data_IF_406080433697
#
_entry.id   IF_406080433697
#
_cell.length_a   1.000
_cell.length_b   1.000
_cell.length_c   1.000
_cell.angle_alpha   90.00
_cell.angle_beta   90.00
_cell.angle_gamma   90.00
#
_symmetry.space_group_name_H-M   'P 1'
#
loop_
_entity.id
_entity.type
_entity.pdbx_description
1 polymer ?
#
# COMPACT_ATOMS: atom_id res chain seq x y z
N UNK A 1 -36.34 -10.91 -12.32
CA UNK A 1 -34.79 -10.33 -12.02
C UNK A 1 -34.78 -8.96 -13.37
N UNK A 2 -35.45 -8.35 -13.63
CA UNK A 2 -35.34 -7.01 -14.22
C UNK A 2 -35.83 -5.67 -13.89
N UNK A 3 -36.40 -6.17 -12.56
CA UNK A 3 -36.89 -5.06 -11.92
C UNK A 3 -36.13 -4.76 -10.51
N UNK A 4 -35.24 -5.40 -10.52
CA UNK A 4 -34.19 -4.97 -9.15
C UNK A 4 -33.19 -3.79 -9.70
N UNK A 5 -32.89 -3.69 -11.26
CA UNK A 5 -31.58 -2.97 -11.11
C UNK A 5 -32.22 -2.15 -11.42
N UNK A 6 -33.00 -1.40 -12.01
CA UNK A 6 -33.70 0.43 -12.30
C UNK A 6 -33.99 0.87 -10.93
N UNK A 7 -33.94 0.64 -9.65
CA UNK A 7 -34.08 1.18 -8.81
C UNK A 7 -32.57 1.76 -7.66
N UNK A 8 -31.82 1.41 -8.50
CA UNK A 8 -30.06 1.86 -7.86
C UNK A 8 -29.64 2.84 -8.01
N UNK A 9 -29.87 3.42 -9.75
CA UNK A 9 -29.85 4.17 -10.72
C UNK A 9 -30.29 5.53 -10.32
N UNK A 10 -30.78 5.90 -9.47
CA UNK A 10 -32.05 6.92 -9.38
C UNK A 10 -31.96 7.89 -8.10
N UNK A 11 -30.44 7.46 -7.36
CA UNK A 11 -30.29 7.66 -5.99
C UNK A 11 -29.04 8.40 -5.81
N UNK A 12 -28.42 8.70 -7.42
CA UNK A 12 -26.76 9.43 -7.79
C UNK A 12 -27.11 10.59 -8.28
N UNK A 13 -28.08 10.89 -8.89
CA UNK A 13 -28.72 12.66 -9.45
C UNK A 13 -29.48 12.86 -8.66
N UNK A 14 -29.53 13.86 -7.66
CA UNK A 14 -30.23 14.70 -6.75
C UNK A 14 -29.56 15.61 -5.62
N UNK A 15 -28.42 15.88 -5.69
CA UNK A 15 -27.64 16.66 -4.43
C UNK A 15 -26.99 17.46 -4.89
N UNK A 16 -26.80 17.78 -6.28
CA UNK A 16 -26.25 19.38 -7.05
C UNK A 16 -27.91 19.87 -7.66
N UNK A 17 -28.25 20.82 -6.65
CA UNK A 17 -29.04 22.44 -7.47
C UNK A 17 -30.39 22.21 -6.51
N UNK A 18 -29.77 23.24 -5.56
CA UNK A 18 -30.84 24.02 -4.96
C UNK A 18 -29.86 24.59 -3.66
N UNK A 19 -29.65 25.85 -4.08
CA UNK A 19 -29.51 27.50 -3.27
C UNK A 19 -29.53 28.33 -3.51
N UNK A 20 -29.76 28.73 -4.50
CA UNK A 20 -30.12 30.42 -4.64
C UNK A 20 -30.86 30.91 -3.21
N UNK A 21 -30.44 32.04 -3.26
CA UNK A 21 -31.61 32.92 -2.40
C UNK A 21 -32.04 32.75 -1.29
N UNK A 22 -31.68 33.62 -0.41
CA UNK A 22 -31.68 34.12 0.88
C UNK A 22 -32.49 35.64 1.32
N UNK A 23 -33.41 35.83 1.83
CA UNK A 23 -34.17 37.44 1.30
C UNK A 23 -33.21 38.64 1.68
N UNK A 24 -33.69 39.37 1.03
CA UNK A 24 -33.52 41.31 1.00
C UNK A 24 -34.11 41.25 2.51
N UNK A 25 -33.42 41.87 3.39
CA UNK A 25 -34.33 42.88 4.36
C UNK A 25 -34.16 44.24 4.15
N UNK A 26 -35.23 44.76 4.48
CA UNK A 26 -35.33 45.94 4.17
C UNK A 26 -34.62 46.65 5.64
N UNK A 27 -33.82 47.72 5.14
CA UNK A 27 -33.39 48.57 6.28
C UNK A 27 -33.15 49.89 6.01
N UNK A 28 -34.51 50.67 5.96
CA UNK A 28 -34.37 52.38 6.05
C UNK A 28 -33.27 53.34 6.88
N UNK A 29 -32.86 54.43 6.05
CA UNK A 29 -31.17 54.64 6.23
C UNK A 29 -31.30 55.35 7.43
N UNK A 30 -30.90 55.43 8.38
CA UNK A 30 -30.29 56.32 9.58
C UNK A 30 -29.41 56.80 8.96
N UNK A 31 -29.35 58.44 9.03
CA UNK A 31 -28.25 59.51 9.01
C UNK A 31 -27.65 59.99 10.18
N UNK A 32 -26.33 59.69 9.37
CA UNK A 32 -24.81 60.41 10.02
C UNK A 32 -24.13 60.85 9.13
N UNK A 33 -24.01 61.66 10.94
CA UNK A 33 -23.24 63.46 10.03
C UNK A 33 -22.63 62.99 8.70
N UNK A 34 -22.16 64.21 7.99
CA UNK A 34 -20.99 64.50 7.37
C UNK A 34 -19.97 65.29 8.15
N UNK A 35 -18.93 64.25 8.48
CA UNK A 35 -17.27 64.50 8.60
C UNK A 35 -16.20 64.61 7.55
N UNK A 36 -15.98 65.74 7.10
CA UNK A 36 -14.65 66.32 6.21
C UNK A 36 -13.53 65.06 5.87
N UNK A 37 -13.72 64.77 5.03
CA UNK A 37 -12.80 63.74 4.53
C UNK A 37 -11.15 64.20 4.87
N UNK A 38 -10.45 63.16 5.79
CA UNK A 38 -8.78 63.23 6.03
C UNK A 38 -8.71 62.72 4.72
N UNK A 39 -7.44 63.01 4.23
CA UNK A 39 -6.32 62.99 3.40
C UNK A 39 -6.56 60.97 3.00
N UNK A 40 -6.18 60.60 1.87
CA UNK A 40 -6.45 59.27 1.30
C UNK A 40 -4.74 58.82 1.91
N UNK A 41 -5.14 57.84 3.35
CA UNK A 41 -3.78 57.25 3.38
C UNK A 41 -3.98 56.00 2.07
N UNK A 42 -3.21 55.61 1.99
CA UNK A 42 -3.46 54.63 0.10
C UNK A 42 -3.71 53.15 1.42
N UNK A 43 -4.61 52.59 0.37
CA UNK A 43 -4.86 51.15 1.29
C UNK A 43 -3.50 50.70 1.14
N UNK A 44 -3.57 49.37 2.40
CA UNK A 44 -2.65 48.21 2.21
C UNK A 44 -2.35 47.59 0.93
N UNK A 45 -1.29 47.48 0.42
CA UNK A 45 -1.02 46.86 -0.95
C UNK A 45 -1.69 45.56 -0.60
N UNK A 46 -2.59 45.29 -1.43
CA UNK A 46 -3.59 43.78 -1.03
C UNK A 46 -2.35 42.57 -1.23
N UNK A 47 -2.97 41.74 -0.20
CA UNK A 47 -2.35 41.14 0.13
C UNK A 47 -1.36 39.91 -1.22
N UNK A 48 -0.32 39.75 -1.37
CA UNK A 48 -0.05 38.91 -2.69
C UNK A 48 -0.63 37.31 -1.87
N UNK A 49 -0.80 36.71 -3.07
CA UNK A 49 -0.94 35.28 -2.78
C UNK A 49 0.16 34.32 -3.35
N UNK A 50 0.51 33.21 -2.08
CA UNK A 50 1.85 32.47 -2.07
C UNK A 50 1.51 31.51 -3.27
N UNK A 51 2.52 31.30 -4.04
CA UNK A 51 2.94 30.54 -5.23
C UNK A 51 4.46 29.83 -5.16
N UNK A 52 4.32 28.57 -5.43
CA UNK A 52 5.44 27.47 -6.13
C UNK A 52 5.80 27.97 -7.09
N UNK A 53 7.16 28.32 -7.23
CA UNK A 53 7.66 29.19 -8.32
C UNK A 53 8.70 27.78 -8.59
N UNK A 54 9.05 26.88 -8.01
CA UNK A 54 10.22 26.29 -8.82
C UNK A 54 10.47 24.54 -7.66
N UNK A 55 10.86 23.40 -8.31
CA UNK A 55 11.47 22.41 -7.21
C UNK A 55 12.90 21.98 -7.91
N UNK A 56 13.44 21.78 -6.49
CA UNK A 56 14.80 21.12 -6.94
C UNK A 56 14.82 20.34 -5.62
N UNK A 57 16.29 19.06 -6.31
CA UNK A 57 16.66 18.26 -5.04
C UNK A 57 18.12 18.26 -5.53
N UNK A 58 18.49 17.78 -3.95
CA UNK A 58 20.11 17.68 -3.44
C UNK A 58 20.50 16.90 -2.87
N UNK A 59 21.20 16.07 -2.85
CA UNK A 59 22.21 14.87 -1.87
C UNK A 59 21.66 15.21 -0.62
N UNK A 60 21.71 14.45 0.78
CA UNK A 60 21.91 14.82 1.85
C UNK A 60 23.72 15.16 2.37
N UNK A 61 24.00 14.49 1.44
CA UNK A 61 26.26 14.12 1.91
C UNK A 61 26.66 15.08 0.63
N UNK A 62 26.35 15.31 -0.59
CA UNK A 62 26.79 16.23 -1.75
C UNK A 62 25.83 17.36 -1.53
N UNK A 63 26.47 18.57 -1.00
CA UNK A 63 25.49 19.42 -1.01
C UNK A 63 25.66 20.78 -2.20
N UNK A 64 25.87 20.50 -2.67
CA UNK A 64 26.96 21.06 -4.05
C UNK A 64 26.12 20.98 -5.44
N UNK A 65 25.75 19.70 -5.72
CA UNK A 65 24.86 19.20 -7.12
C UNK A 65 22.78 19.49 -6.42
N UNK A 66 22.28 20.11 -8.33
CA UNK A 66 21.40 19.77 -7.49
C UNK A 66 20.62 19.18 -8.86
N UNK A 67 20.15 18.45 -8.55
CA UNK A 67 19.05 17.52 -9.58
C UNK A 67 17.94 17.39 -9.75
N UNK A 68 16.60 17.00 -10.73
CA UNK A 68 15.85 16.24 -10.78
C UNK A 68 15.15 14.95 -10.56
N UNK A 69 15.72 14.24 -10.39
CA UNK A 69 15.58 12.90 -9.81
C UNK A 69 15.98 12.79 -8.64
N UNK A 70 14.74 12.58 -7.66
CA UNK A 70 14.62 12.59 -6.01
C UNK A 70 15.36 10.97 -5.92
N UNK A 71 15.75 10.65 -5.01
CA UNK A 71 16.41 9.28 -4.27
C UNK A 71 15.85 9.42 -3.17
N UNK A 72 15.28 8.43 -2.20
CA UNK A 72 15.01 8.09 -0.96
C UNK A 72 16.43 8.65 -0.37
N UNK A 73 15.76 9.26 1.05
CA UNK A 73 17.28 10.12 1.82
C UNK A 73 17.15 11.42 0.86
N UNK A 74 16.89 12.06 -0.01
CA UNK A 74 17.51 13.09 -0.79
C UNK A 74 16.83 14.25 0.12
N UNK A 75 17.38 15.79 -0.17
CA UNK A 75 16.56 16.90 0.68
C UNK A 75 15.75 17.71 -0.97
N UNK A 76 14.53 17.95 -1.00
CA UNK A 76 13.76 18.44 -1.57
C UNK A 76 13.53 19.73 -1.45
N UNK A 77 13.74 20.67 -2.45
CA UNK A 77 13.66 21.92 -2.02
C UNK A 77 12.86 22.86 -2.91
N UNK A 78 11.33 23.36 -2.09
CA UNK A 78 10.28 24.10 -3.01
C UNK A 78 10.56 25.56 -2.29
N UNK A 79 10.57 26.13 -3.97
CA UNK A 79 10.77 28.16 -4.18
C UNK A 79 9.28 28.41 -3.41
N UNK A 80 8.90 29.27 -2.52
CA UNK A 80 7.80 29.68 -2.38
C UNK A 80 8.13 31.14 -2.76
N UNK A 81 7.27 31.91 -2.98
CA UNK A 81 6.62 32.87 -3.25
C UNK A 81 5.91 34.12 -1.75
N UNK A 82 6.09 34.86 -1.72
CA UNK A 82 5.39 35.69 -0.42
C UNK A 82 5.42 35.47 0.72
N UNK A 83 6.86 34.70 1.49
CA UNK A 83 6.45 33.88 2.18
C UNK A 83 6.01 34.24 3.98
N UNK A 84 5.93 35.76 3.75
CA UNK A 84 5.18 36.30 5.09
C UNK A 84 3.69 36.44 4.87
N UNK A 85 2.93 36.47 3.68
CA UNK A 85 1.38 35.65 3.68
C UNK A 85 1.62 34.64 3.30
N UNK A 86 2.37 33.76 3.56
CA UNK A 86 1.59 31.95 3.86
C UNK A 86 1.70 31.86 4.85
N UNK A 87 3.38 32.22 5.85
CA UNK A 87 3.19 32.43 7.30
C UNK A 87 1.65 32.59 8.28
N UNK A 88 1.40 34.23 7.25
CA UNK A 88 0.05 34.97 8.23
C UNK A 88 -0.84 33.41 7.72
N UNK A 89 -1.31 32.52 7.39
CA UNK A 89 -1.79 31.11 6.23
C UNK A 89 -1.94 30.16 7.34
N UNK A 90 -0.62 30.25 8.06
CA UNK A 90 -0.55 29.01 9.57
C UNK A 90 -1.87 29.35 10.30
N UNK A 91 -2.70 28.24 10.94
CA UNK A 91 -4.02 27.92 11.66
C UNK A 91 -3.16 27.86 12.90
N UNK A 92 -2.00 27.60 13.11
CA UNK A 92 -1.52 27.46 14.92
C UNK A 92 -0.06 27.19 14.39
N UNK A 93 0.73 27.51 15.45
CA UNK A 93 1.95 27.69 15.61
C UNK A 93 2.57 26.09 16.14
N UNK A 94 1.53 25.14 16.63
CA UNK A 94 1.98 23.83 16.59
C UNK A 94 1.51 23.04 15.05
N UNK A 95 0.68 23.62 14.09
CA UNK A 95 0.82 23.21 12.59
C UNK A 95 1.84 23.15 11.95
N UNK A 96 1.81 21.83 11.61
CA UNK A 96 3.02 21.52 10.90
C UNK A 96 3.38 21.96 9.10
N UNK A 97 4.61 22.24 8.50
CA UNK A 97 4.59 22.36 7.27
C UNK A 97 4.96 20.52 6.74
N UNK A 98 3.51 20.43 5.14
CA UNK A 98 3.64 19.01 4.93
C UNK A 98 4.12 18.85 3.63
N UNK A 99 4.80 17.88 2.62
CA UNK A 99 4.84 17.99 1.06
C UNK A 99 3.89 17.60 0.74
N UNK A 100 3.44 17.85 -0.54
CA UNK A 100 2.37 17.30 -1.15
C UNK A 100 2.61 16.82 -2.76
N UNK A 101 2.11 15.56 -3.21
CA UNK A 101 2.49 15.25 -4.21
C UNK A 101 1.15 14.92 -5.39
N UNK A 102 1.02 15.89 -6.23
CA UNK A 102 -0.07 15.76 -6.90
C UNK A 102 -1.60 16.14 -6.23
N UNK A 103 -1.10 16.71 -5.58
CA UNK A 103 -2.39 17.15 -4.33
C UNK A 103 -2.95 16.13 -3.55
N UNK A 104 -1.80 15.43 -2.98
CA UNK A 104 -2.11 14.44 -2.14
C UNK A 104 -0.92 14.74 -1.15
N UNK A 105 -1.38 14.81 0.39
CA UNK A 105 -0.48 15.00 1.39
C UNK A 105 0.26 13.93 2.02
N UNK A 106 1.87 14.60 1.90
CA UNK A 106 2.42 12.88 2.07
C UNK A 106 3.02 13.48 3.34
N UNK A 107 1.60 12.44 4.53
CA UNK A 107 1.59 12.38 5.80
C UNK A 107 2.69 12.01 6.28
N UNK A 108 3.52 12.68 7.53
CA UNK A 108 4.75 12.03 8.00
C UNK A 108 6.29 13.18 7.30
N UNK A 109 6.05 13.56 6.14
CA UNK A 109 7.41 13.96 5.40
C UNK A 109 7.05 15.86 5.78
N UNK A 110 7.66 16.25 6.77
CA UNK A 110 7.41 17.35 7.02
C UNK A 110 8.71 18.80 6.95
N UNK A 111 8.62 19.75 6.93
CA UNK A 111 9.94 20.73 7.08
C UNK A 111 10.34 21.40 8.84
N UNK A 112 11.59 21.18 9.01
CA UNK A 112 11.88 21.40 10.35
C UNK A 112 11.81 23.72 10.10
N UNK A 113 11.57 24.20 8.60
CA UNK A 113 12.29 25.42 8.61
C UNK A 113 10.89 26.81 9.76
N UNK A 114 9.76 26.27 9.85
CA UNK A 114 8.91 26.96 10.75
C UNK A 114 8.34 26.22 11.86
N UNK A 115 9.25 25.36 12.26
CA UNK A 115 8.36 24.58 13.33
C UNK A 115 9.16 25.59 14.95
N UNK A 116 9.88 26.44 15.02
CA UNK A 116 10.61 27.25 15.73
C UNK A 116 10.18 28.50 15.73
N UNK A 117 9.33 29.01 14.78
CA UNK A 117 9.32 30.41 14.56
C UNK A 117 7.34 30.90 14.69
N UNK A 118 7.43 31.54 15.95
CA UNK A 118 5.63 31.90 15.77
C UNK A 118 5.25 32.99 14.37
N UNK A 119 4.15 32.82 14.03
CA UNK A 119 3.36 33.45 13.03
C UNK A 119 3.91 34.67 13.06
N UNK A 120 3.62 35.20 14.19
CA UNK A 120 3.96 37.20 14.72
C UNK A 120 5.33 37.92 14.72
N UNK A 121 6.57 36.58 14.82
CA UNK A 121 8.42 36.56 14.88
C UNK A 121 8.28 36.71 13.30
N UNK A 122 7.70 35.89 12.43
CA UNK A 122 8.37 35.68 11.32
C UNK A 122 8.74 37.60 10.90
N UNK A 123 9.47 37.49 10.31
CA UNK A 123 9.94 39.13 9.50
C UNK A 123 10.84 38.46 8.57
N UNK A 124 10.42 38.65 7.32
CA UNK A 124 11.41 38.79 5.94
C UNK A 124 10.84 39.94 4.69
N UNK A 125 11.94 40.40 4.70
CA UNK A 125 11.83 40.93 3.37
C UNK A 125 12.03 40.58 2.12
N UNK A 126 12.48 39.05 2.17
CA UNK A 126 12.61 38.44 1.28
C UNK A 126 11.29 38.42 0.16
N UNK A 127 11.18 38.06 -1.20
CA UNK A 127 9.71 37.66 -1.90
C UNK A 127 9.77 36.18 -2.15
N UNK A 128 10.88 36.10 -1.83
CA UNK A 128 11.25 34.16 -1.97
C UNK A 128 11.51 33.59 -0.72
N UNK A 129 11.38 32.33 0.29
CA UNK A 129 12.22 31.63 0.28
C UNK A 129 12.48 30.06 -0.21
N UNK A 130 13.52 29.52 0.26
CA UNK A 130 13.75 27.99 -0.22
C UNK A 130 13.22 27.50 1.34
N UNK A 131 12.25 26.60 1.28
CA UNK A 131 12.00 25.63 1.95
C UNK A 131 12.47 24.11 1.44
N UNK A 132 12.62 23.12 2.69
CA UNK A 132 13.25 22.16 2.40
C UNK A 132 12.85 21.11 3.34
N UNK A 133 12.32 19.73 2.34
CA UNK A 133 11.40 18.58 3.18
C UNK A 133 12.83 17.48 2.99
N UNK A 134 12.80 16.74 4.12
CA UNK A 134 14.02 15.38 3.63
C UNK A 134 13.01 14.13 3.26
N UNK A 135 13.11 13.46 2.60
CA UNK A 135 11.94 12.36 1.45
C UNK A 135 12.87 10.88 2.35
N UNK A 136 12.47 11.11 3.83
CA UNK A 136 12.58 9.86 4.86
C UNK A 136 11.45 8.48 4.01
N UNK A 137 12.60 7.63 4.46
CA UNK A 137 11.54 6.29 4.02
C UNK A 137 11.62 4.99 5.43
N UNK A 138 10.66 5.64 6.62
CA UNK A 138 10.54 4.76 7.68
C UNK A 138 9.51 4.18 7.96
N UNK A 139 8.83 3.95 9.10
CA UNK A 139 7.67 3.89 9.69
C UNK A 139 6.65 4.90 10.21
N UNK A 140 7.51 6.20 10.34
CA UNK A 140 6.50 7.43 10.42
C UNK A 140 5.81 7.79 9.37
N UNK A 141 6.78 7.64 7.97
CA UNK A 141 6.31 8.17 6.75
C UNK A 141 6.07 7.31 6.12
N UNK A 142 5.44 5.96 5.96
CA UNK A 142 4.66 4.85 5.43
C UNK A 142 3.60 5.00 4.69
N UNK A 143 2.50 5.83 5.43
CA UNK A 143 1.27 6.18 4.75
C UNK A 143 1.26 7.48 3.71
N UNK A 144 2.64 8.19 3.31
CA UNK A 144 2.96 8.98 2.35
C UNK A 144 3.71 7.86 1.07
N UNK A 145 4.59 7.53 1.84
CA UNK A 145 4.95 6.46 0.62
C UNK A 145 3.74 5.39 -0.10
N UNK A 146 2.84 4.98 0.66
CA UNK A 146 2.04 3.95 0.14
C UNK A 146 0.68 4.52 -0.63
N UNK A 147 0.83 6.26 -0.55
CA UNK A 147 0.14 7.03 -1.50
C UNK A 147 0.53 7.12 -2.45
N UNK A 148 2.41 7.21 -2.47
CA UNK A 148 3.16 7.60 -3.57
C UNK A 148 3.12 6.18 -4.78
N UNK A 149 3.14 5.30 -3.88
CA UNK A 149 3.49 3.84 -4.91
C UNK A 149 2.14 3.70 -5.57
N UNK A 150 0.29 4.37 -5.06
CA UNK A 150 -0.57 4.00 -5.90
C UNK A 150 -0.51 5.19 -6.77
N UNK A 151 0.22 6.21 -6.72
CA UNK A 151 0.66 6.86 -8.53
C UNK A 151 1.54 6.83 -9.27
N UNK A 152 1.93 5.28 -9.00
CA UNK A 152 3.14 4.46 -9.86
C UNK A 152 2.21 3.98 -11.05
N UNK A 153 2.46 4.00 -12.63
CA UNK A 153 1.94 3.37 -13.44
C UNK A 153 1.63 2.44 -13.41
N UNK A 154 3.02 1.66 -13.15
CA UNK A 154 3.71 0.24 -13.48
C UNK A 154 3.90 -0.51 -11.81
N UNK A 155 4.00 -1.74 -12.01
CA UNK A 155 4.96 -2.47 -10.97
C UNK A 155 5.96 -2.44 -10.90
N UNK A 156 6.42 -2.81 -12.21
CA UNK A 156 8.22 -3.21 -12.51
C UNK A 156 8.63 -0.83 -12.91
N UNK A 157 7.85 0.18 -12.98
CA UNK A 157 8.31 0.98 -13.21
C UNK A 157 9.04 1.47 -11.44
N UNK A 158 10.43 2.26 -11.56
CA UNK A 158 10.75 2.64 -10.34
C UNK A 158 11.14 4.12 -10.33
N UNK A 159 10.19 4.91 -11.41
CA UNK A 159 10.39 6.14 -11.24
C UNK A 159 8.81 6.86 -11.15
N UNK A 160 8.35 7.52 -10.59
CA UNK A 160 7.18 7.77 -10.25
C UNK A 160 7.30 9.99 -10.76
N UNK A 161 6.74 10.21 -11.33
CA UNK A 161 6.53 11.58 -11.93
C UNK A 161 5.16 12.40 -11.23
N UNK A 162 5.58 13.01 -10.68
CA UNK A 162 4.72 14.44 -9.47
C UNK A 162 5.26 15.46 -9.42
N UNK A 163 3.79 16.18 -9.65
CA UNK A 163 4.14 17.59 -9.08
C UNK A 163 4.51 17.75 -7.77
N UNK A 164 5.33 18.30 -7.34
CA UNK A 164 5.35 18.83 -5.95
C UNK A 164 4.99 19.99 -5.38
N UNK A 165 3.99 20.02 -3.91
CA UNK A 165 3.44 21.43 -3.53
C UNK A 165 4.00 21.33 -1.83
N UNK A 166 3.49 22.56 -1.59
CA UNK A 166 3.52 22.18 0.28
C UNK A 166 2.31 22.76 0.80
N UNK A 167 1.93 22.49 2.09
CA UNK A 167 0.83 23.52 2.90
C UNK A 167 0.88 23.21 4.27
N UNK A 168 0.32 23.51 4.98
CA UNK A 168 0.28 23.88 5.99
C UNK A 168 -0.89 22.24 7.09
N UNK A 169 -0.46 21.37 7.58
CA UNK A 169 -0.92 19.84 7.93
C UNK A 169 -2.58 20.29 7.63
N UNK A 170 -3.28 19.54 6.73
CA UNK A 170 -4.83 20.14 6.74
C UNK A 170 -5.16 20.74 5.95
N UNK A 171 -4.43 21.74 5.09
CA UNK A 171 -4.86 22.29 4.22
C UNK A 171 -4.76 22.27 2.92
N UNK A 172 -5.18 22.89 1.81
CA UNK A 172 -5.03 22.45 0.64
C UNK A 172 -3.66 23.22 0.22
N UNK A 173 -2.96 22.57 -0.91
CA UNK A 173 -1.56 22.93 -1.27
C UNK A 173 -1.51 24.13 -2.26
N UNK A 174 -0.54 24.66 -1.56
CA UNK A 174 -0.17 26.38 -2.22
C UNK A 174 -0.13 25.77 -4.04
N UNK A 175 -1.01 27.10 -4.26
CA UNK A 175 -1.18 27.27 -6.24
C UNK A 175 0.27 27.06 -6.54
N UNK A 176 0.45 26.35 -8.08
CA UNK A 176 1.64 26.71 -8.87
C UNK A 176 0.74 27.44 -10.27
N UNK A 177 1.80 28.53 -10.65
CA UNK A 177 1.19 29.56 -11.83
C UNK A 177 1.41 27.94 -13.15
N UNK A 178 0.71 28.22 -14.17
CA UNK A 178 0.80 27.68 -15.45
C UNK A 178 2.47 27.67 -16.03
N UNK A 179 2.53 29.02 -15.82
CA UNK A 179 4.12 28.97 -16.27
C UNK A 179 5.59 28.01 -15.59
N UNK A 180 5.26 27.60 -14.25
CA UNK A 180 6.07 27.33 -13.27
C UNK A 180 5.30 25.98 -13.16
N UNK A 181 4.34 25.20 -13.77
CA UNK A 181 4.32 23.96 -13.59
C UNK A 181 4.88 22.97 -13.93
N UNK A 182 5.88 23.37 -15.45
CA UNK A 182 7.03 22.88 -15.76
C UNK A 182 8.28 22.12 -14.47
N UNK A 183 8.02 23.40 -13.86
CA UNK A 183 9.44 23.80 -12.72
C UNK A 183 9.27 23.32 -11.94
N UNK A 184 8.04 22.43 -11.22
CA UNK A 184 7.31 21.82 -10.13
C UNK A 184 7.41 20.04 -10.45
N UNK A 185 8.06 20.01 -11.74
CA UNK A 185 7.91 18.66 -12.09
C UNK A 185 9.31 17.71 -11.70
N UNK A 186 8.88 16.73 -10.78
CA UNK A 186 10.16 15.69 -10.19
C UNK A 186 10.25 14.50 -10.58
N UNK A 187 11.21 13.74 -10.48
CA UNK A 187 11.18 12.18 -10.92
C UNK A 187 11.43 11.65 -9.46
N UNK A 188 10.41 10.96 -9.23
CA UNK A 188 10.86 10.18 -7.62
C UNK A 188 11.47 8.63 -8.39
N UNK A 189 12.54 8.45 -7.66
CA UNK A 189 13.56 6.83 -8.05
C UNK A 189 13.24 6.63 -6.69
N UNK A 190 12.03 5.59 -6.70
CA UNK A 190 11.86 4.61 -4.90
C UNK A 190 13.09 3.28 -4.77
N UNK A 191 12.82 2.76 -5.83
CA UNK A 191 14.05 1.69 -5.65
C UNK A 191 15.13 1.83 -6.86
N UNK A 192 16.20 0.75 -6.54
CA UNK A 192 17.29 0.95 -7.55
C UNK A 192 17.18 -0.54 -8.31
N UNK A 193 16.99 -0.26 -9.38
CA UNK A 193 16.56 -1.13 -10.67
C UNK A 193 18.05 -2.81 -11.06
N UNK A 194 19.02 -2.49 -10.55
CA UNK A 194 19.69 -3.58 -10.38
C UNK A 194 19.45 -4.36 -9.28
N UNK A 195 19.00 -3.49 -8.03
CA UNK A 195 18.47 -4.26 -6.75
C UNK A 195 17.06 -5.29 -7.49
N UNK A 196 16.13 -4.66 -8.05
CA UNK A 196 15.18 -5.28 -8.57
C UNK A 196 15.07 -6.32 -9.61
N UNK A 197 16.33 -6.48 -10.85
CA UNK A 197 17.22 -7.25 -11.34
C UNK A 197 16.99 -8.55 -10.37
N UNK A 198 18.34 -8.02 -9.57
CA UNK A 198 18.88 -9.25 -8.78
C UNK A 198 17.99 -9.96 -7.81
N UNK A 199 17.19 -9.43 -7.04
CA UNK A 199 16.03 -10.23 -6.56
C UNK A 199 15.08 -11.03 -6.98
N UNK A 200 14.35 -10.63 -8.51
CA UNK A 200 13.83 -11.19 -9.35
C UNK A 200 14.23 -12.04 -10.10
N UNK A 201 15.82 -12.13 -10.21
CA UNK A 201 16.44 -13.42 -10.38
C UNK A 201 16.43 -14.61 -9.73
N UNK A 202 17.06 -14.08 -8.32
CA UNK A 202 17.25 -14.90 -6.93
C UNK A 202 15.55 -15.44 -6.98
N UNK A 203 14.43 -14.69 -7.04
CA UNK A 203 13.26 -15.72 -6.74
C UNK A 203 13.13 -16.52 -8.01
N UNK A 204 13.46 -16.04 -8.79
CA UNK A 204 12.89 -17.27 -10.44
C UNK A 204 13.86 -18.50 -9.91
N UNK A 205 15.29 -17.94 -9.19
CA UNK A 205 16.27 -19.29 -8.90
C UNK A 205 15.56 -20.57 -8.15
N UNK A 206 14.83 -19.57 -6.97
CA UNK A 206 14.24 -20.13 -5.56
C UNK A 206 12.83 -21.13 -6.31
N UNK A 207 12.15 -20.58 -7.64
CA UNK A 207 10.85 -21.42 -8.26
C UNK A 207 11.74 -22.64 -8.68
N UNK A 208 12.55 -22.43 -9.89
CA UNK A 208 13.34 -23.35 -10.33
C UNK A 208 14.14 -24.53 -9.91
N UNK A 209 14.49 -24.06 -8.78
CA UNK A 209 14.84 -24.84 -7.47
C UNK A 209 14.03 -25.69 -7.21
N UNK A 210 12.74 -25.29 -6.42
CA UNK A 210 11.47 -25.71 -6.29
C UNK A 210 10.57 -26.75 -6.98
N UNK A 211 10.56 -26.23 -8.19
CA UNK A 211 10.11 -27.05 -9.44
C UNK A 211 10.89 -28.26 -9.34
N UNK A 212 12.37 -28.08 -9.63
CA UNK A 212 13.42 -28.92 -9.91
C UNK A 212 13.18 -29.61 -8.89
N UNK A 213 13.45 -29.58 -7.26
CA UNK A 213 13.00 -30.56 -6.05
C UNK A 213 11.16 -31.08 -6.13
N UNK A 214 10.51 -30.67 -6.54
CA UNK A 214 9.72 -31.21 -6.78
C UNK A 214 9.14 -32.72 -7.93
N UNK A 215 10.04 -32.50 -8.84
CA UNK A 215 10.11 -33.41 -10.00
C UNK A 215 10.82 -34.71 -9.67
N UNK A 216 12.69 -34.23 -9.48
CA UNK A 216 13.64 -34.65 -8.69
C UNK A 216 13.82 -35.20 -7.30
N UNK A 217 12.48 -34.79 -6.35
CA UNK A 217 12.41 -35.50 -4.94
C UNK A 217 11.22 -35.90 -4.74
N UNK A 218 11.35 -36.72 -3.36
CA UNK A 218 10.04 -36.71 -2.95
C UNK A 218 9.21 -35.98 -2.40
N UNK A 219 9.63 -34.69 -2.27
CA UNK A 219 9.69 -33.33 -0.99
C UNK A 219 7.93 -33.32 -0.86
N UNK A 220 7.33 -33.26 -2.51
CA UNK A 220 5.63 -33.15 -2.57
C UNK A 220 5.18 -34.69 -2.20
N UNK A 221 5.67 -35.73 -1.95
CA UNK A 221 5.07 -37.08 -1.79
C UNK A 221 4.57 -36.95 -0.76
N UNK A 222 3.61 -37.98 0.00
CA UNK A 222 3.07 -38.46 1.15
C UNK A 222 4.42 -39.47 1.70
N UNK A 223 5.27 -40.29 0.90
CA UNK A 223 6.30 -41.50 1.30
C UNK A 223 7.08 -41.43 0.28
N UNK A 224 8.13 -41.73 0.29
CA UNK A 224 9.10 -41.98 -1.01
C UNK A 224 8.84 -42.84 -2.09
N UNK A 225 8.78 -42.36 -3.09
CA UNK A 225 7.89 -43.43 -4.53
C UNK A 225 6.60 -43.21 -4.42
N UNK A 226 5.68 -42.52 -3.53
CA UNK A 226 4.56 -42.59 -3.25
C UNK A 226 3.54 -41.32 -4.36
N UNK A 227 2.55 -41.64 -3.94
CA UNK A 227 1.67 -40.44 -4.84
C UNK A 227 1.79 -38.68 -3.72
N UNK A 228 1.46 -37.73 -4.84
CA UNK A 228 1.58 -36.35 -4.29
C UNK A 228 0.69 -36.93 -3.19
N UNK A 229 1.05 -35.14 -2.49
CA UNK A 229 0.52 -34.87 -1.23
C UNK A 229 -0.07 -33.67 -1.37
N UNK A 230 -1.46 -33.30 -1.28
CA UNK A 230 -2.19 -31.93 -1.17
C UNK A 230 -1.56 -31.02 -0.43
N UNK A 231 -1.17 -31.44 1.22
CA UNK A 231 -0.62 -30.18 2.06
C UNK A 231 0.73 -29.93 1.77
N UNK A 232 1.44 -31.01 1.37
CA UNK A 232 3.36 -30.33 0.86
C UNK A 232 3.23 -29.35 -0.34
N UNK A 233 2.13 -29.88 -1.37
CA UNK A 233 1.90 -28.95 -2.47
C UNK A 233 1.07 -27.42 -1.90
N UNK A 234 0.49 -27.29 -1.13
CA UNK A 234 -0.02 -26.08 -0.10
C UNK A 234 1.36 -25.22 0.28
N UNK A 235 1.84 -26.42 1.29
CA UNK A 235 2.95 -25.90 1.65
C UNK A 235 3.71 -24.88 0.77
N UNK A 236 4.55 -25.54 -0.32
CA UNK A 236 5.49 -25.10 -1.35
C UNK A 236 4.94 -23.93 -1.74
N UNK A 237 3.39 -24.14 -2.33
CA UNK A 237 2.67 -22.76 -2.70
C UNK A 237 3.17 -21.46 -2.11
N UNK A 238 2.44 -21.95 -0.37
CA UNK A 238 2.72 -20.96 -0.13
C UNK A 238 3.52 -19.86 -0.12
N UNK A 239 4.59 -21.02 0.60
CA UNK A 239 6.07 -20.72 0.75
C UNK A 239 6.70 -19.80 -0.21
N UNK A 240 6.42 -19.94 -1.72
CA UNK A 240 6.87 -19.66 -3.05
C UNK A 240 6.39 -17.87 -2.92
N UNK A 241 4.64 -17.97 -2.71
CA UNK A 241 3.77 -16.60 -2.46
C UNK A 241 4.83 -15.80 -1.63
N UNK A 242 4.60 -16.15 -0.17
CA UNK A 242 4.97 -15.58 0.64
C UNK A 242 6.89 -15.11 0.94
N UNK A 243 7.86 -15.71 0.48
CA UNK A 243 8.82 -15.69 -0.29
C UNK A 243 8.71 -14.46 -0.96
N UNK A 244 7.91 -14.32 -1.79
CA UNK A 244 8.11 -13.64 -3.11
C UNK A 244 7.37 -11.97 -2.76
N UNK A 245 6.51 -12.09 -2.34
CA UNK A 245 5.65 -11.13 -1.85
C UNK A 245 6.52 -10.45 -0.25
N UNK A 246 7.67 -10.82 0.67
CA UNK A 246 8.67 -10.71 1.27
C UNK A 246 9.51 -9.59 0.78
N UNK A 247 10.02 -10.51 -0.74
CA UNK A 247 10.93 -10.15 -1.47
C UNK A 247 10.60 -8.10 -2.46
N UNK A 248 9.13 -8.58 -2.75
CA UNK A 248 8.68 -7.29 -3.38
C UNK A 248 8.34 -6.41 -2.02
N UNK A 249 8.15 -6.82 -1.22
CA UNK A 249 8.00 -5.73 0.10
C UNK A 249 9.31 -5.08 0.46
N UNK A 250 10.10 -6.00 0.51
CA UNK A 250 11.77 -5.29 1.17
C UNK A 250 12.42 -4.65 -0.20
N UNK A 251 12.25 -4.98 -1.45
CA UNK A 251 12.39 -4.06 -2.71
C UNK A 251 11.97 -2.37 -2.70
N UNK A 252 10.86 -2.99 -2.01
CA UNK A 252 10.00 -1.16 -2.37
C UNK A 252 10.38 -0.38 -0.88
N UNK A 253 10.06 -0.53 0.17
CA UNK A 253 10.01 -0.14 1.61
C UNK A 253 11.33 -0.04 2.20
N UNK A 254 12.59 -0.36 2.06
CA UNK A 254 13.58 -1.08 2.61
C UNK A 254 13.55 -1.20 4.57
N UNK A 255 12.26 -1.30 4.69
CA UNK A 255 11.59 -1.03 5.91
C UNK A 255 11.10 -2.64 6.04
N UNK A 256 12.25 -3.78 6.74
CA UNK A 256 11.23 -5.27 7.04
C UNK A 256 9.75 -5.33 7.16
N UNK A 257 9.12 -5.38 6.45
CA UNK A 257 7.79 -5.31 6.73
C UNK A 257 7.38 -6.77 7.79
N UNK A 258 7.04 -6.54 8.67
CA UNK A 258 6.72 -8.15 9.55
C UNK A 258 5.69 -8.48 9.23
N UNK A 259 6.37 -9.93 8.73
CA UNK A 259 5.51 -11.06 8.53
C UNK A 259 4.25 -10.74 8.86
N UNK A 260 2.97 -10.74 8.67
CA UNK A 260 2.08 -10.79 9.77
C UNK A 260 1.75 -12.37 10.34
N UNK A 261 1.31 -12.24 11.47
CA UNK A 261 0.45 -13.31 12.37
C UNK A 261 -0.52 -14.20 11.39
N UNK A 262 -1.30 -13.46 10.48
CA UNK A 262 -2.10 -13.97 9.52
C UNK A 262 -1.19 -15.47 8.27
N UNK A 263 -0.16 -14.50 7.91
CA UNK A 263 0.35 -15.42 7.02
C UNK A 263 0.93 -16.74 7.45
N UNK A 264 1.68 -16.46 8.88
CA UNK A 264 1.78 -17.39 9.52
C UNK A 264 0.70 -18.88 10.16
N UNK A 265 -0.26 -18.33 10.25
CA UNK A 265 -1.08 -18.68 10.41
C UNK A 265 -1.54 -19.67 9.61
N UNK A 266 -1.80 -19.19 8.47
CA UNK A 266 -2.08 -20.05 7.02
C UNK A 266 -0.56 -20.90 6.70
N UNK A 267 0.62 -20.67 6.93
CA UNK A 267 1.46 -21.89 7.08
C UNK A 267 1.11 -22.89 7.90
N UNK A 268 1.16 -22.67 9.08
CA UNK A 268 0.58 -23.57 10.50
C UNK A 268 -0.83 -24.08 10.18
N UNK A 269 -1.77 -23.70 9.26
CA UNK A 269 -2.99 -24.43 9.38
C UNK A 269 -2.31 -25.72 8.14
N UNK A 270 -1.80 -25.63 7.43
CA UNK A 270 -1.29 -26.24 6.44
C UNK A 270 -0.18 -27.36 7.15
N UNK A 271 0.69 -27.18 7.85
CA UNK A 271 0.87 -28.04 8.66
C UNK A 271 0.25 -28.96 9.50
N UNK A 272 -0.56 -28.30 10.34
CA UNK A 272 -1.33 -29.43 11.78
C UNK A 272 -2.68 -29.87 11.03
N UNK A 273 -3.07 -29.77 9.82
CA UNK A 273 -4.22 -30.16 9.64
C UNK A 273 -3.80 -31.68 9.06
N UNK A 274 -2.26 -31.65 8.52
CA UNK A 274 -1.98 -33.25 7.54
C UNK A 274 -1.49 -33.70 8.70
N UNK A 275 -0.79 -33.34 9.90
CA UNK A 275 0.23 -33.71 11.06
C UNK A 275 -1.44 -35.33 11.54
N UNK A 276 -2.61 -34.30 11.75
CA UNK A 276 -3.12 -35.16 12.30
C UNK A 276 -3.93 -35.91 12.02
N UNK A 277 -4.11 -35.74 10.13
CA UNK A 277 -4.78 -36.88 9.87
C UNK A 277 -3.82 -38.09 9.27
N UNK A 278 -2.70 -37.79 9.37
CA UNK A 278 -1.48 -39.01 9.01
C UNK A 278 -1.25 -39.58 10.35
N UNK A 279 -1.42 -39.04 11.29
CA UNK A 279 -1.22 -39.90 12.91
C UNK A 279 -2.18 -40.34 13.17
N UNK A 280 -3.49 -40.38 12.80
CA UNK A 280 -4.82 -40.85 12.92
C UNK A 280 -4.84 -42.04 12.24
N UNK A 281 -4.30 -41.81 10.68
CA UNK A 281 -3.97 -42.93 9.76
C UNK A 281 -2.91 -44.03 10.71
N UNK A 282 -2.44 -43.61 10.68
CA UNK A 282 -0.54 -44.13 11.35
C UNK A 282 -0.96 -45.19 12.45
N UNK A 283 -2.19 -44.32 13.55
CA UNK A 283 -2.93 -45.14 14.91
C UNK A 283 -3.85 -46.19 14.26
N UNK A 284 -4.21 -46.07 13.22
CA UNK A 284 -5.34 -46.95 12.73
C UNK A 284 -4.63 -47.61 12.16
N UNK A 285 -3.61 -47.99 11.40
CA UNK A 285 -2.80 -48.78 10.27
C UNK A 285 -1.83 -49.99 11.28
N UNK A 286 -1.61 -49.02 12.59
CA UNK A 286 -0.39 -49.96 13.48
C UNK A 286 -1.64 -50.71 14.46
N UNK A 287 -2.49 -50.65 14.84
CA UNK A 287 -3.90 -51.76 15.44
C UNK A 287 -4.24 -52.14 14.20
N UNK A 288 -4.33 -52.54 13.43
CA UNK A 288 -4.77 -53.58 11.91
C UNK A 288 -3.32 -54.17 11.35
N UNK A 289 -2.32 -53.86 12.05
CA UNK A 289 -1.56 -55.04 11.97
C UNK A 289 -0.73 -55.01 9.97
N UNK A 290 -1.18 -54.01 9.19
CA UNK A 290 -0.97 -53.94 7.90
C UNK A 290 0.61 -53.22 7.04
N UNK A 291 0.91 -54.22 6.64
CA UNK A 291 2.37 -54.11 5.89
C UNK A 291 1.86 -52.60 4.84
N UNK A 292 2.59 -51.78 4.92
CA UNK A 292 2.31 -50.21 4.87
C UNK A 292 2.57 -50.43 3.24
N UNK A 293 1.76 -50.14 2.22
CA UNK A 293 2.42 -49.89 0.50
C UNK A 293 2.15 -48.89 0.05
N UNK A 294 2.73 -47.91 -0.48
CA UNK A 294 2.56 -46.88 -0.84
C UNK A 294 1.08 -46.35 -2.02
N UNK A 295 0.52 -45.53 -1.38
CA UNK A 295 -0.56 -45.25 -2.40
C UNK A 295 0.48 -45.29 -4.13
N UNK A 296 -0.19 -45.98 -5.05
CA UNK A 296 0.67 -46.00 -6.23
C UNK A 296 0.81 -44.27 -7.28
N UNK A 297 1.29 -43.74 -7.38
CA UNK A 297 1.48 -42.15 -8.28
C UNK A 297 0.18 -42.82 -9.50
N UNK A 298 -0.78 -41.98 -9.40
CA UNK A 298 -2.12 -42.05 -10.91
C UNK A 298 -1.94 -40.75 -11.23
N UNK A 299 -0.96 -39.66 -10.96
CA UNK A 299 -0.71 -38.53 -11.79
C UNK A 299 -1.09 -37.55 -10.67
N UNK A 300 -0.22 -36.30 -11.21
CA UNK A 300 -0.25 -35.08 -9.97
C UNK A 300 -1.80 -34.53 -9.65
N UNK A 301 -2.54 -34.66 -10.79
CA UNK A 301 -4.30 -34.13 -9.90
C UNK A 301 -4.89 -34.94 -9.64
N UNK A 302 -4.35 -36.12 -10.02
CA UNK A 302 -4.98 -37.56 -9.87
C UNK A 302 -5.03 -37.94 -8.26
N UNK A 303 -3.63 -37.65 -7.80
CA UNK A 303 -2.91 -37.72 -6.63
C UNK A 303 -3.51 -37.04 -5.20
N UNK A 304 -3.83 -35.38 -5.97
CA UNK A 304 -3.62 -34.59 -5.02
C UNK A 304 -5.30 -34.23 -4.96
N UNK A 305 -6.22 -34.65 -6.16
CA UNK A 305 -7.59 -34.11 -6.29
C UNK A 305 -8.60 -35.61 -5.81
N UNK A 306 -8.08 -36.87 -5.71
CA UNK A 306 -8.45 -38.40 -5.72
C UNK A 306 -8.14 -39.07 -4.31
N UNK A 307 -9.16 -39.78 -3.74
CA UNK A 307 -9.06 -39.99 -2.71
C UNK A 307 -8.71 -41.99 -3.25
N UNK A 308 -8.59 -42.95 -4.14
CA UNK A 308 -8.57 -43.95 -5.20
C UNK A 308 -9.08 -44.47 -6.12
N UNK A 309 -9.87 -43.47 -6.20
CA UNK A 309 -11.10 -44.20 -7.47
C UNK A 309 -12.42 -43.23 -7.92
N UNK A 310 -12.22 -42.55 -7.07
CA UNK A 310 -13.25 -40.64 -7.60
C UNK A 310 -12.15 -39.33 -6.72
N UNK A 311 -12.79 -38.51 -7.30
CA UNK A 311 -12.60 -37.20 -6.94
C UNK A 311 -13.26 -36.86 -5.39
N UNK A 312 -12.28 -36.73 -4.92
CA UNK A 312 -13.06 -35.85 -3.63
C UNK A 312 -13.40 -34.53 -3.42
N UNK A 313 -14.41 -34.55 -3.40
CA UNK A 313 -15.46 -32.54 -3.59
C UNK A 313 -14.53 -31.84 -2.82
N UNK A 314 -14.27 -32.22 -1.83
CA UNK A 314 -13.54 -31.38 0.06
C UNK A 314 -12.10 -31.26 -0.43
N UNK A 315 -11.32 -32.25 -1.36
CA UNK A 315 -9.67 -32.28 -1.82
C UNK A 315 -10.01 -30.57 -2.46
N UNK A 316 -11.25 -30.87 -3.38
CA UNK A 316 -11.24 -30.12 -4.77
C UNK A 316 -11.56 -28.48 -4.23
N UNK A 317 -12.47 -28.78 -3.03
CA UNK A 317 -12.47 -27.50 -2.47
C UNK A 317 -11.28 -26.73 -1.90
N UNK A 318 -10.98 -27.16 -0.94
CA UNK A 318 -9.35 -26.93 -0.35
C UNK A 318 -8.53 -26.35 -1.55
N UNK A 319 -8.40 -26.82 -2.55
CA UNK A 319 -7.42 -26.75 -3.46
C UNK A 319 -7.90 -25.56 -4.53
N UNK A 320 -9.43 -25.58 -4.86
CA UNK A 320 -9.90 -24.00 -5.85
C UNK A 320 -9.62 -23.28 -4.74
N UNK A 321 -9.88 -23.10 -2.93
CA UNK A 321 -9.61 -22.26 -2.20
C UNK A 321 -8.59 -21.28 -1.89
N UNK A 322 -6.98 -22.17 -2.35
CA UNK A 322 -5.44 -22.27 -2.10
C UNK A 322 -5.79 -21.14 -3.16
N UNK A 323 -6.14 -21.30 -4.50
CA UNK A 323 -5.50 -20.77 -5.90
C UNK A 323 -6.39 -19.02 -5.80
N UNK A 324 -7.61 -19.18 -5.38
CA UNK A 324 -7.94 -18.16 -5.20
C UNK A 324 -7.89 -16.96 -3.95
N UNK A 325 -6.62 -17.63 -2.75
CA UNK A 325 -6.47 -16.91 -2.32
C UNK A 325 -4.98 -16.47 -2.10
N UNK A 326 -4.58 -17.45 -3.00
CA UNK A 326 -2.98 -16.55 -3.32
C UNK A 326 -3.08 -15.52 -4.60
N UNK A 327 -4.35 -15.96 -5.47
CA UNK A 327 -4.60 -15.05 -6.34
C UNK A 327 -4.77 -13.32 -5.62
N UNK A 328 -5.57 -13.45 -4.86
CA UNK A 328 -5.86 -12.49 -3.98
C UNK A 328 -4.65 -11.65 -3.30
N UNK A 329 -3.75 -12.69 -2.91
CA UNK A 329 -2.69 -12.39 -2.34
C UNK A 329 -1.63 -11.36 -3.47
N UNK A 330 -1.13 -12.18 -4.56
CA UNK A 330 -0.58 -11.67 -5.78
C UNK A 330 -0.84 -10.21 -5.96
N UNK A 331 -2.48 -9.88 -6.61
CA UNK A 331 -3.00 -9.00 -6.76
C UNK A 331 -2.55 -7.87 -5.21
N UNK A 332 -3.12 -8.04 -4.28
CA UNK A 332 -3.39 -6.91 -3.28
C UNK A 332 -1.47 -6.88 -2.69
N UNK A 333 -0.84 -7.73 -3.17
CA UNK A 333 0.72 -7.41 -2.85
C UNK A 333 1.08 -6.49 -3.59
N UNK A 334 0.75 -6.82 -5.27
CA UNK A 334 0.90 -6.33 -6.18
C UNK A 334 0.58 -4.21 -5.87
N UNK A 335 -0.21 -4.29 -5.87
CA UNK A 335 -1.13 -3.31 -5.53
C UNK A 335 -0.62 -2.07 -4.52
N UNK A 336 -0.60 -2.91 -3.53
CA UNK A 336 -0.95 -2.13 -1.99
C UNK A 336 0.66 -1.95 -1.75
N UNK A 337 1.79 -3.03 -2.50
CA UNK A 337 3.17 -3.02 -1.39
C UNK A 337 3.58 -3.26 -0.07
N UNK A 338 2.48 -3.75 -0.28
CA UNK A 338 2.92 -4.46 1.49
C UNK A 338 1.90 -6.10 0.99
N UNK A 339 2.55 -6.91 1.82
CA UNK A 339 1.36 -8.39 2.34
C UNK A 339 0.17 -8.19 2.70
N UNK A 340 -1.22 -8.75 2.47
CA UNK A 340 -2.20 -8.54 2.63
C UNK A 340 -2.26 -9.41 4.55
N UNK A 341 -2.90 -8.18 5.55
CA UNK A 341 -3.54 -8.74 6.65
C UNK A 341 -4.91 -9.29 6.03
N UNK A 342 -4.99 -10.56 5.87
CA UNK A 342 -6.21 -11.75 5.97
C UNK A 342 -6.64 -11.96 7.08
N UNK A 343 -8.75 -11.16 7.15
CA UNK A 343 -8.84 -11.58 8.84
C UNK A 343 -9.08 -12.35 9.58
N UNK A 344 -8.97 -12.07 10.77
CA UNK A 344 -8.54 -13.42 11.29
C UNK A 344 -10.09 -14.67 11.30
N UNK A 345 -11.27 -13.92 10.62
CA UNK A 345 -12.58 -14.90 10.61
C UNK A 345 -12.24 -15.86 8.93
N UNK A 346 -11.74 -15.29 8.38
CA UNK A 346 -11.17 -15.95 6.93
C UNK A 346 -9.91 -17.21 7.31
N UNK A 347 -9.31 -16.95 7.81
CA UNK A 347 -8.47 -17.65 8.60
C UNK A 347 -8.87 -18.78 9.48
N UNK A 348 -10.07 -18.23 10.14
CA UNK A 348 -10.83 -19.26 11.12
C UNK A 348 -11.75 -20.21 10.27
N UNK A 349 -12.70 -19.49 9.80
CA UNK A 349 -13.25 -20.51 8.27
C UNK A 349 -12.65 -21.29 7.70
N UNK A 350 -11.32 -21.24 6.87
CA UNK A 350 -10.00 -22.22 6.38
C UNK A 350 -9.88 -22.98 7.60
N UNK A 351 -9.32 -22.89 8.72
CA UNK A 351 -9.29 -23.71 9.70
C UNK A 351 -10.71 -24.17 9.97
N UNK A 352 -11.82 -23.76 10.28
CA UNK A 352 -12.79 -25.08 10.36
C UNK A 352 -13.29 -25.99 9.11
N UNK A 353 -13.30 -25.19 8.35
CA UNK A 353 -13.40 -26.07 7.29
C UNK A 353 -12.46 -27.26 7.09
N UNK A 354 -10.79 -27.50 7.69
CA UNK A 354 -10.09 -28.79 7.49
C UNK A 354 -10.03 -29.23 8.77
N UNK A 355 -10.38 -28.99 9.76
CA UNK A 355 -10.63 -29.64 10.58
C UNK A 355 -12.02 -30.07 10.70
N UNK A 356 -12.99 -29.74 10.25
CA UNK A 356 -14.34 -30.75 9.60
C UNK A 356 -13.56 -32.05 9.01
N UNK A 357 -13.09 -31.98 8.20
CA UNK A 357 -12.70 -33.10 7.47
C UNK A 357 -11.68 -33.92 8.44
N UNK A 358 -11.01 -33.41 9.40
CA UNK A 358 -10.61 -34.34 10.24
C UNK A 358 -11.42 -34.81 11.64
N UNK A 359 -12.23 -34.13 11.59
CA UNK A 359 -13.03 -34.86 12.54
C UNK A 359 -14.33 -35.55 11.71
N UNK A 360 -14.73 -35.30 10.59
CA UNK A 360 -15.23 -36.60 9.90
C UNK A 360 -14.58 -38.14 9.53
N UNK A 361 -13.54 -38.36 9.49
CA UNK A 361 -12.63 -39.21 9.02
C UNK A 361 -13.01 -40.30 10.29
N UNK A 362 -12.75 -40.17 11.47
CA UNK A 362 -13.15 -41.00 12.71
C UNK A 362 -14.73 -41.32 12.12
N UNK A 363 -16.20 -41.41 11.84
CA UNK A 363 -17.09 -41.52 12.10
C UNK A 363 -17.78 -42.18 10.67
N UNK A 364 -16.79 -42.28 9.14
CA UNK A 364 -16.85 -42.88 7.89
C UNK A 364 -16.18 -44.13 8.59
N UNK A 365 -16.26 -45.17 9.61
CA UNK A 365 -15.53 -46.53 9.67
C UNK A 365 -16.89 -47.18 10.32
#
# INVERSE_FOLDING_TARGET
>A
MKKLIITLTLFILAVNFAMAQAPATTSTPAKTQITTPAAPVNPPPAPKTPYILAVQARKLENRDSLFKTIRVDDLILLQLSNPKEFMDSRPTDATKLTLYADGIALKGITSDLFNSIRKDEFKTTDQVIWVTFRLKQDSSTKAAWDNLYKLADSWHSNKLHVHLSMAWDGMMPVKTSSENLAKTHVTIVYFKSGTFIAMSVLYLGLIILILYLAVRSDILKEEPGGAYSLSQTQLAYWTVLIIGGFLYSLMLTNIPSTLNYSILLLLGISITTNGTATYIDYFKRSKAGTTYTPKKPKGFFNDILGDGESMNMQRFQIFAWNIVLGGYYIIFTINNKTMPMIPDVLLTLAGISSLGYVASKPAEA
#
